data_IF_764456331914
#
_entry.id   IF_764456331914
#
_cell.length_a   1.000
_cell.length_b   1.000
_cell.length_c   1.000
_cell.angle_alpha   90.00
_cell.angle_beta   90.00
_cell.angle_gamma   90.00
#
_symmetry.space_group_name_H-M   'P 1'
#
loop_
_entity.id
_entity.type
_entity.pdbx_description
1 polymer ?
#
# COMPACT_ATOMS: atom_id res chain seq x y z
N UNK A 1 -8.47 -53.35 58.36
CA UNK A 1 -9.18 -52.69 56.63
C UNK A 1 -8.71 -51.12 56.61
N UNK A 2 -8.99 -50.19 57.86
CA UNK A 2 -8.83 -48.82 57.65
C UNK A 2 -7.54 -48.60 57.41
N UNK A 3 -6.27 -49.20 57.35
CA UNK A 3 -5.07 -48.57 56.85
C UNK A 3 -4.41 -49.17 55.96
N UNK A 4 -5.22 -50.11 54.71
CA UNK A 4 -4.64 -50.65 53.89
C UNK A 4 -5.82 -49.68 52.98
N UNK A 5 -6.52 -49.45 53.14
CA UNK A 5 -7.74 -47.81 52.24
C UNK A 5 -6.81 -47.11 52.45
N UNK A 6 -6.30 -46.53 53.69
CA UNK A 6 -5.33 -45.07 53.57
C UNK A 6 -3.98 -45.05 52.57
N UNK A 7 -3.45 -45.94 52.85
CA UNK A 7 -1.96 -46.69 52.17
C UNK A 7 -2.46 -46.74 50.73
N UNK A 8 -3.51 -46.83 50.32
CA UNK A 8 -3.87 -46.95 48.81
C UNK A 8 -4.25 -45.19 48.57
N UNK A 9 -4.81 -44.71 49.34
CA UNK A 9 -4.93 -43.55 48.98
C UNK A 9 -3.83 -42.44 48.96
N UNK A 10 -2.78 -42.27 49.72
CA UNK A 10 -1.96 -41.53 49.81
C UNK A 10 -1.37 -41.99 48.40
N UNK A 11 -1.23 -43.24 48.04
CA UNK A 11 -0.57 -43.59 47.11
C UNK A 11 -1.01 -42.93 45.36
N UNK A 12 -2.85 -42.96 45.83
CA UNK A 12 -3.33 -42.30 44.37
C UNK A 12 -2.97 -40.90 44.26
N UNK A 13 -3.12 -40.42 45.30
CA UNK A 13 -2.62 -38.77 45.44
C UNK A 13 -1.63 -38.42 45.41
N UNK A 14 -0.45 -39.64 45.16
CA UNK A 14 1.05 -38.76 44.96
C UNK A 14 1.07 -39.11 43.61
N UNK A 15 0.80 -40.35 42.72
CA UNK A 15 0.21 -40.70 41.56
C UNK A 15 -0.21 -39.44 40.34
N UNK A 16 -1.26 -38.75 41.16
CA UNK A 16 -1.93 -37.82 40.55
C UNK A 16 -0.89 -36.78 40.75
N UNK A 17 -0.21 -36.11 41.50
CA UNK A 17 0.98 -35.32 41.66
C UNK A 17 1.21 -35.59 40.73
N UNK A 18 2.61 -36.12 40.18
CA UNK A 18 2.99 -36.56 39.79
C UNK A 18 2.54 -36.67 37.63
N UNK A 19 1.27 -36.81 37.70
CA UNK A 19 0.82 -37.42 36.68
C UNK A 19 0.47 -35.57 36.21
N UNK A 20 -0.05 -34.74 37.05
CA UNK A 20 -0.56 -33.51 37.01
C UNK A 20 1.07 -32.53 36.17
N UNK A 21 2.07 -33.04 37.39
CA UNK A 21 3.47 -32.75 37.13
C UNK A 21 4.06 -33.02 35.64
N UNK A 22 3.62 -34.24 34.81
CA UNK A 22 4.10 -34.98 34.10
C UNK A 22 3.68 -33.57 32.43
N UNK A 23 2.15 -33.74 32.60
CA UNK A 23 0.90 -33.20 31.83
C UNK A 23 1.67 -31.31 31.51
N UNK A 24 1.58 -30.94 33.05
CA UNK A 24 2.16 -29.66 33.08
C UNK A 24 3.26 -28.86 32.10
N UNK A 25 4.39 -29.93 32.39
CA UNK A 25 5.27 -29.74 31.32
C UNK A 25 5.09 -30.53 30.02
N UNK A 26 4.07 -30.77 29.45
CA UNK A 26 3.97 -31.53 28.37
C UNK A 26 3.01 -30.66 27.81
N UNK A 27 1.93 -30.01 27.95
CA UNK A 27 1.33 -28.90 27.37
C UNK A 27 2.25 -27.36 27.23
N UNK A 28 3.76 -27.52 27.69
CA UNK A 28 4.37 -25.89 27.37
C UNK A 28 4.75 -26.54 25.85
N UNK A 29 4.97 -28.04 25.85
CA UNK A 29 6.29 -28.31 24.74
C UNK A 29 5.58 -29.61 24.20
N UNK A 30 4.36 -29.43 23.84
CA UNK A 30 3.18 -30.69 22.91
C UNK A 30 3.50 -31.74 21.83
N UNK A 31 4.92 -30.87 21.07
CA UNK A 31 6.33 -31.72 20.36
C UNK A 31 7.02 -32.08 20.73
N UNK A 32 7.22 -32.09 21.92
CA UNK A 32 8.26 -33.12 22.77
C UNK A 32 8.11 -35.04 23.20
N UNK A 33 9.02 -35.41 23.01
CA UNK A 33 8.81 -36.69 23.51
C UNK A 33 7.89 -37.68 23.16
N UNK A 34 6.96 -38.11 23.45
CA UNK A 34 5.49 -38.83 22.70
C UNK A 34 4.73 -37.86 22.49
N UNK A 35 4.80 -36.35 22.75
CA UNK A 35 3.88 -36.13 22.31
C UNK A 35 2.80 -35.40 22.41
N UNK A 36 1.63 -35.05 21.73
CA UNK A 36 0.00 -34.66 22.01
C UNK A 36 -0.73 -36.36 22.71
N UNK A 37 -0.75 -37.23 21.95
CA UNK A 37 -0.83 -38.22 22.43
C UNK A 37 -0.35 -38.94 23.75
N UNK A 38 0.63 -38.99 24.19
CA UNK A 38 0.91 -38.55 25.73
C UNK A 38 0.01 -38.16 26.82
N UNK A 39 -0.07 -36.29 26.28
CA UNK A 39 -0.38 -35.60 27.27
C UNK A 39 -1.97 -35.82 27.29
N UNK A 40 -2.75 -36.17 26.67
CA UNK A 40 -3.94 -36.86 26.73
C UNK A 40 -4.41 -38.45 27.17
N UNK A 41 -3.11 -39.17 27.19
CA UNK A 41 -3.10 -40.10 28.35
C UNK A 41 -2.85 -39.83 29.54
N UNK A 42 -2.14 -38.71 30.28
CA UNK A 42 -2.44 -38.52 31.08
C UNK A 42 -3.41 -37.52 31.84
N UNK A 43 -4.31 -36.60 30.84
CA UNK A 43 -5.24 -36.04 31.60
C UNK A 43 -6.38 -37.05 31.66
N UNK A 44 -6.81 -37.85 30.16
CA UNK A 44 -7.57 -39.14 31.18
C UNK A 44 -7.62 -39.64 32.19
N UNK A 45 -6.11 -39.92 32.40
CA UNK A 45 -5.83 -40.63 33.82
C UNK A 45 -6.34 -39.64 34.93
N UNK A 46 -6.02 -38.64 35.01
CA UNK A 46 -6.09 -37.57 36.09
C UNK A 46 -7.35 -37.42 35.66
N UNK A 47 -8.58 -37.67 35.53
CA UNK A 47 -10.03 -37.19 34.85
C UNK A 47 -10.80 -38.35 35.66
N UNK A 48 -9.81 -39.57 34.89
CA UNK A 48 -10.55 -40.51 35.84
C UNK A 48 -10.30 -41.48 37.48
N UNK A 49 -9.39 -40.67 37.99
CA UNK A 49 -8.68 -40.39 39.16
C UNK A 49 -9.75 -39.84 40.31
N UNK A 50 -9.91 -38.72 39.44
CA UNK A 50 -10.65 -37.54 40.06
C UNK A 50 -12.01 -37.83 41.58
N UNK A 51 -12.52 -38.15 41.02
CA UNK A 51 -14.12 -38.62 40.98
C UNK A 51 -14.03 -39.60 42.60
N UNK A 52 -12.71 -40.64 42.57
CA UNK A 52 -12.65 -41.48 43.57
C UNK A 52 -11.61 -40.91 44.84
N UNK A 53 -10.85 -39.58 44.36
CA UNK A 53 -9.92 -38.93 44.95
C UNK A 53 -11.14 -37.81 46.07
N UNK A 54 -11.88 -37.37 45.61
CA UNK A 54 -12.67 -36.33 46.04
C UNK A 54 -13.47 -37.42 47.07
N UNK A 55 -14.09 -38.15 46.56
CA UNK A 55 -15.17 -39.13 47.28
C UNK A 55 -14.37 -39.29 48.74
N UNK A 56 -12.90 -39.33 49.17
CA UNK A 56 -12.00 -40.23 49.95
C UNK A 56 -11.91 -38.89 51.17
N UNK A 57 -12.22 -37.67 51.08
CA UNK A 57 -12.71 -36.85 51.95
C UNK A 57 -11.35 -36.60 51.96
N UNK A 58 -10.27 -36.53 51.14
CA UNK A 58 -8.53 -36.19 50.80
C UNK A 58 -8.85 -34.70 51.04
N UNK A 59 -8.00 -33.60 51.44
CA UNK A 59 -7.54 -32.44 50.76
C UNK A 59 -7.01 -32.17 49.60
N UNK A 60 -7.99 -31.81 48.39
CA UNK A 60 -6.82 -32.17 47.24
C UNK A 60 -7.46 -30.94 46.22
N UNK A 61 -7.51 -29.74 47.12
CA UNK A 61 -7.84 -28.51 46.68
C UNK A 61 -6.79 -27.85 45.90
N UNK A 62 -5.19 -27.96 46.89
CA UNK A 62 -4.11 -27.68 46.02
C UNK A 62 -4.23 -28.22 44.37
N UNK A 63 -4.61 -29.90 44.39
CA UNK A 63 -4.58 -30.27 42.72
C UNK A 63 -5.40 -30.00 41.97
N UNK A 64 -6.86 -29.44 42.51
CA UNK A 64 -7.95 -29.00 41.95
C UNK A 64 -7.01 -27.50 41.22
N UNK A 65 -7.05 -26.59 41.89
CA UNK A 65 -6.42 -25.34 41.28
C UNK A 65 -5.10 -25.89 40.36
N UNK A 66 -4.36 -27.34 40.15
CA UNK A 66 -3.64 -27.03 38.99
C UNK A 66 -4.42 -27.74 38.28
N UNK A 67 -5.27 -28.91 38.26
CA UNK A 67 -5.65 -29.43 37.40
C UNK A 67 -6.67 -28.14 36.43
N UNK A 68 -7.40 -26.99 37.01
CA UNK A 68 -7.98 -25.73 36.60
C UNK A 68 -6.91 -25.34 35.54
N UNK A 69 -5.71 -24.87 36.36
CA UNK A 69 -5.15 -24.17 35.69
C UNK A 69 -4.60 -24.81 34.64
N UNK A 70 -4.14 -26.37 34.18
CA UNK A 70 -3.88 -27.25 33.02
C UNK A 70 -4.82 -27.31 31.75
N UNK A 71 -6.21 -27.46 32.50
CA UNK A 71 -7.11 -27.34 31.50
C UNK A 71 -7.21 -25.98 30.90
N UNK A 72 -7.16 -24.84 31.61
CA UNK A 72 -6.79 -23.55 31.26
C UNK A 72 -5.60 -23.45 30.15
N UNK A 73 -4.25 -23.73 30.44
CA UNK A 73 -3.21 -24.13 29.62
C UNK A 73 -3.64 -24.87 28.52
N UNK A 74 -4.48 -25.80 28.10
CA UNK A 74 -4.33 -26.63 27.21
C UNK A 74 -5.64 -25.83 26.07
N UNK A 75 -6.45 -25.45 26.67
CA UNK A 75 -7.31 -24.66 26.08
C UNK A 75 -6.61 -22.91 25.26
N UNK A 76 -5.63 -22.20 26.18
CA UNK A 76 -4.57 -21.31 25.48
C UNK A 76 -3.70 -21.87 24.86
N UNK A 77 -3.26 -23.18 24.41
CA UNK A 77 -1.64 -24.13 23.72
C UNK A 77 -2.87 -24.65 22.67
N UNK A 78 -3.88 -24.32 22.30
CA UNK A 78 -5.15 -25.80 21.78
C UNK A 78 -4.22 -25.36 20.30
N UNK A 79 -3.54 -24.34 19.47
CA UNK A 79 -2.73 -24.49 18.34
C UNK A 79 -1.54 -25.34 17.91
N UNK A 80 -1.05 -25.11 18.53
CA UNK A 80 0.08 -26.29 19.37
C UNK A 80 0.08 -27.32 19.52
N UNK A 81 -0.81 -27.79 20.40
CA UNK A 81 -1.42 -29.50 20.49
C UNK A 81 -2.16 -29.76 19.51
N UNK A 82 -3.10 -29.35 18.78
CA UNK A 82 -3.17 -29.70 17.88
C UNK A 82 -2.54 -29.79 16.38
N UNK A 83 -1.52 -29.09 16.28
CA UNK A 83 -0.45 -28.86 15.52
C UNK A 83 0.34 -30.16 15.65
N UNK A 84 0.68 -31.11 17.33
CA UNK A 84 1.51 -31.82 17.78
C UNK A 84 0.69 -33.26 17.23
N UNK A 85 -0.82 -33.26 17.45
CA UNK A 85 -1.60 -34.24 16.97
C UNK A 85 -1.76 -34.35 15.71
N UNK A 86 -1.31 -33.01 14.79
CA UNK A 86 -1.35 -33.48 13.64
C UNK A 86 -0.18 -34.63 13.10
N UNK A 87 0.94 -34.22 13.55
CA UNK A 87 2.36 -34.74 13.00
C UNK A 87 1.92 -36.06 13.78
N UNK A 88 1.04 -36.72 14.64
CA UNK A 88 0.72 -37.80 15.42
C UNK A 88 0.18 -38.13 14.59
N UNK A 89 -0.76 -38.02 13.19
CA UNK A 89 -2.08 -39.25 12.74
C UNK A 89 -3.40 -38.41 12.60
N UNK A 90 -3.30 -37.31 13.56
CA UNK A 90 -4.16 -36.24 13.63
C UNK A 90 -5.37 -36.94 14.93
N UNK A 91 -6.09 -35.43 15.60
CA UNK A 91 -6.71 -35.59 16.74
C UNK A 91 -7.97 -36.32 16.19
N UNK A 92 -9.07 -36.33 15.59
CA UNK A 92 -10.05 -36.84 14.77
C UNK A 92 -9.67 -38.51 14.76
N UNK A 93 -8.73 -39.00 14.08
CA UNK A 93 -8.30 -40.56 13.67
C UNK A 93 -8.16 -40.76 15.39
N UNK A 94 -7.51 -40.12 15.85
CA UNK A 94 -7.21 -40.80 17.45
C UNK A 94 -8.29 -40.64 18.31
N UNK A 95 -8.98 -40.09 18.48
CA UNK A 95 -10.58 -40.21 19.40
C UNK A 95 -11.64 -41.39 18.48
N UNK A 96 -11.31 -41.66 17.06
CA UNK A 96 -12.30 -42.61 16.82
C UNK A 96 -11.38 -44.01 17.18
N UNK A 97 -10.50 -43.92 17.43
CA UNK A 97 -9.91 -45.21 17.64
C UNK A 97 -10.00 -45.02 19.37
N UNK A 98 -10.05 -44.50 20.42
CA UNK A 98 -9.73 -44.34 21.67
C UNK A 98 -10.98 -44.51 22.50
N UNK A 99 -12.36 -43.76 21.38
CA UNK A 99 -13.54 -43.83 22.09
C UNK A 99 -13.94 -42.84 23.65
N UNK A 100 -13.20 -42.29 23.21
CA UNK A 100 -13.39 -41.08 24.72
C UNK A 100 -14.12 -40.82 25.18
N UNK A 101 -14.75 -40.60 26.27
CA UNK A 101 -16.27 -40.17 27.15
C UNK A 101 -15.92 -38.55 26.91
N UNK A 102 -17.46 -37.82 26.57
CA UNK A 102 -17.23 -36.68 25.92
C UNK A 102 -17.15 -35.42 26.69
N UNK A 103 -17.05 -35.80 28.25
CA UNK A 103 -16.79 -35.44 29.46
C UNK A 103 -15.07 -35.00 29.11
N UNK A 104 -14.44 -35.95 28.63
CA UNK A 104 -12.92 -35.02 28.07
C UNK A 104 -13.04 -33.99 27.05
N UNK A 105 -13.56 -33.17 27.15
CA UNK A 105 -13.82 -32.11 26.34
C UNK A 105 -12.23 -31.69 25.45
N UNK A 106 -10.56 -32.08 25.92
CA UNK A 106 -9.71 -31.75 25.32
C UNK A 106 -10.01 -32.73 23.98
N UNK A 107 -10.41 -34.16 23.52
CA UNK A 107 -10.81 -34.52 22.57
C UNK A 107 -11.88 -34.18 21.40
N UNK A 108 -11.73 -32.97 21.98
CA UNK A 108 -12.93 -32.26 20.96
C UNK A 108 -12.14 -30.74 20.43
N UNK A 109 -10.96 -30.80 20.87
CA UNK A 109 -10.19 -29.40 20.69
C UNK A 109 -10.82 -28.49 19.32
N UNK A 110 -10.06 -29.43 18.36
CA UNK A 110 -10.43 -29.04 17.16
C UNK A 110 -11.76 -28.83 16.28
N UNK A 111 -12.43 -29.31 17.14
CA UNK A 111 -14.35 -29.14 16.74
C UNK A 111 -13.94 -27.15 17.27
N UNK A 112 -13.77 -27.26 18.98
CA UNK A 112 -13.66 -25.86 19.72
C UNK A 112 -13.17 -24.53 18.96
N UNK A 113 -11.90 -25.12 18.46
CA UNK A 113 -11.31 -23.70 17.81
C UNK A 113 -11.49 -23.50 16.45
N UNK A 114 -11.86 -24.66 15.58
CA UNK A 114 -12.75 -24.21 14.62
C UNK A 114 -14.10 -23.30 14.35
N UNK A 115 -14.86 -24.05 15.31
CA UNK A 115 -15.92 -23.10 15.85
C UNK A 115 -15.69 -21.62 16.26
N UNK A 116 -14.53 -21.43 16.83
CA UNK A 116 -14.14 -19.90 17.14
C UNK A 116 -13.31 -19.28 16.41
N UNK A 117 -12.46 -19.89 15.27
CA UNK A 117 -12.05 -19.62 13.65
C UNK A 117 -13.55 -18.86 12.81
N UNK A 118 -14.16 -19.65 12.38
CA UNK A 118 -15.15 -19.86 11.78
C UNK A 118 -16.28 -18.16 12.02
N UNK A 119 -16.50 -18.17 13.41
CA UNK A 119 -16.95 -16.94 13.99
C UNK A 119 -16.10 -15.40 14.01
N UNK A 120 -15.01 -15.42 14.07
CA UNK A 120 -13.92 -14.63 13.89
C UNK A 120 -13.96 -13.99 12.23
N UNK A 121 -14.04 -14.99 11.70
CA UNK A 121 -13.62 -14.78 9.93
C UNK A 121 -15.43 -14.22 9.23
N UNK A 122 -16.38 -14.69 9.68
CA UNK A 122 -17.98 -14.40 9.87
C UNK A 122 -17.88 -13.03 10.01
N UNK A 123 -17.53 -12.47 11.07
CA UNK A 123 -17.13 -11.21 11.58
C UNK A 123 -16.38 -10.38 10.93
N UNK A 124 -15.41 -10.80 10.85
CA UNK A 124 -14.43 -10.30 9.94
C UNK A 124 -15.33 -10.11 8.78
N UNK A 125 -15.69 -10.75 7.83
CA UNK A 125 -15.96 -10.41 6.51
C UNK A 125 -17.63 -9.54 6.22
N UNK A 126 -18.29 -10.05 7.65
CA UNK A 126 -19.36 -8.61 7.75
C UNK A 126 -19.06 -6.93 8.03
N UNK A 127 -18.10 -6.74 8.84
CA UNK A 127 -17.11 -5.54 9.09
C UNK A 127 -16.92 -5.05 7.89
N UNK A 128 -15.67 -5.74 7.21
CA UNK A 128 -15.71 -5.41 5.43
C UNK A 128 -16.91 -5.29 4.55
N UNK A 129 -17.70 -5.91 4.55
CA UNK A 129 -19.18 -5.59 3.67
C UNK A 129 -19.37 -4.11 4.11
N UNK A 130 -19.76 -3.76 5.41
CA UNK A 130 -19.93 -2.64 5.85
C UNK A 130 -19.53 -1.48 5.92
N UNK A 131 -17.77 -1.44 5.94
CA UNK A 131 -17.28 -0.45 5.18
C UNK A 131 -17.06 -0.30 3.84
N UNK A 132 -17.20 -1.59 3.02
CA UNK A 132 -16.93 -1.06 1.36
C UNK A 132 -18.75 -0.42 1.19
N UNK A 133 -20.01 -0.54 2.29
CA UNK A 133 -21.60 -0.15 2.08
C UNK A 133 -21.30 1.87 2.05
N UNK A 134 -20.54 2.00 3.66
CA UNK A 134 -19.98 2.94 3.85
C UNK A 134 -19.10 3.96 3.07
N UNK A 135 -18.56 3.66 2.17
CA UNK A 135 -17.22 4.15 1.36
C UNK A 135 -17.93 4.58 0.14
N UNK A 136 -18.87 3.10 -0.61
CA UNK A 136 -19.54 3.47 -1.53
C UNK A 136 -20.51 4.79 -1.54
N UNK A 137 -21.35 4.65 -0.39
CA UNK A 137 -22.47 5.66 -0.14
C UNK A 137 -22.00 6.85 0.32
N UNK A 138 -20.85 6.65 0.75
CA UNK A 138 -20.10 8.10 0.83
C UNK A 138 -19.79 8.60 -0.42
N UNK A 139 -19.26 7.90 -1.22
CA UNK A 139 -18.72 8.60 -2.93
C UNK A 139 -20.04 8.67 -3.55
N UNK A 140 -20.88 8.07 -3.71
CA UNK A 140 -22.13 8.70 -4.19
C UNK A 140 -22.25 9.78 -3.16
N UNK A 141 -22.94 10.06 -2.10
CA UNK A 141 -22.95 11.31 -1.61
C UNK A 141 -22.30 12.10 -2.01
N UNK A 142 -21.25 12.38 -2.22
CA UNK A 142 -20.05 13.34 -2.35
C UNK A 142 -20.10 13.85 -3.65
N UNK A 143 -20.01 12.90 -4.68
CA UNK A 143 -20.45 13.11 -6.18
C UNK A 143 -22.07 14.01 -6.29
N UNK A 144 -23.02 13.54 -5.43
CA UNK A 144 -24.30 14.17 -5.50
C UNK A 144 -23.90 15.95 -4.73
N UNK A 145 -23.32 16.28 -3.77
CA UNK A 145 -23.00 17.44 -2.69
C UNK A 145 -21.69 18.13 -3.44
N UNK A 146 -21.10 17.49 -4.64
CA UNK A 146 -19.90 18.34 -5.31
C UNK A 146 -19.96 17.91 -6.46
N UNK A 147 -20.64 18.41 -7.36
CA UNK A 147 -21.06 17.92 -8.73
C UNK A 147 -20.00 18.41 -9.43
N UNK A 148 -18.86 17.82 -9.97
CA UNK A 148 -17.44 18.72 -11.07
C UNK A 148 -18.80 18.97 -12.19
N UNK A 149 -17.83 20.33 -12.25
CA UNK A 149 -18.38 21.16 -13.77
C UNK A 149 -18.54 20.48 -15.06
N UNK A 150 -19.66 20.03 -15.73
CA UNK A 150 -19.18 19.53 -16.64
C UNK A 150 -18.56 19.97 -17.35
N UNK A 151 -17.94 20.78 -17.93
CA UNK A 151 -17.03 21.55 -18.30
C UNK A 151 -15.72 21.21 -18.11
N UNK A 152 -15.10 21.58 -16.75
CA UNK A 152 -14.15 20.70 -16.51
C UNK A 152 -13.73 19.33 -16.67
N UNK A 153 -14.75 18.70 -16.19
CA UNK A 153 -14.57 17.48 -16.71
C UNK A 153 -14.27 16.66 -18.25
N UNK A 154 -15.21 17.87 -19.15
CA UNK A 154 -14.81 17.48 -20.60
C UNK A 154 -13.77 17.78 -21.02
N UNK A 155 -13.22 19.09 -20.23
CA UNK A 155 -11.48 19.41 -20.95
C UNK A 155 -10.54 18.64 -20.06
N UNK A 156 -11.14 17.67 -19.42
CA UNK A 156 -9.97 16.74 -18.56
C UNK A 156 -9.98 15.68 -19.35
N UNK A 157 -11.06 14.88 -20.22
CA UNK A 157 -11.09 13.73 -20.98
C UNK A 157 -10.69 14.47 -22.25
N UNK A 158 -10.72 14.95 -22.57
CA UNK A 158 -10.14 15.71 -24.26
C UNK A 158 -8.61 15.43 -24.21
N UNK A 159 -7.82 16.04 -22.62
CA UNK A 159 -6.62 16.64 -22.65
C UNK A 159 -5.55 14.95 -22.33
N UNK A 160 -6.80 14.08 -21.51
CA UNK A 160 -6.56 12.71 -21.28
C UNK A 160 -6.21 12.28 -22.81
N UNK A 161 -7.29 11.88 -23.45
CA UNK A 161 -7.24 11.77 -25.37
C UNK A 161 -6.48 12.21 -25.91
N UNK A 162 -6.52 13.20 -25.90
CA UNK A 162 -4.82 14.34 -26.75
C UNK A 162 -3.83 13.56 -26.24
N UNK A 163 -3.30 13.26 -25.10
CA UNK A 163 -2.05 12.97 -24.53
C UNK A 163 -1.92 11.26 -24.64
N UNK A 164 -3.08 10.77 -25.03
CA UNK A 164 -2.78 9.14 -25.04
C UNK A 164 -2.74 9.49 -26.91
N UNK A 165 -3.32 10.25 -27.70
CA UNK A 165 -3.47 9.89 -29.48
C UNK A 165 -1.71 10.45 -29.69
N UNK A 166 -1.18 11.02 -28.52
CA UNK A 166 0.11 11.63 -28.82
C UNK A 166 1.59 10.90 -28.34
N UNK A 167 0.80 10.03 -27.19
CA UNK A 167 2.02 8.97 -26.43
C UNK A 167 2.25 7.63 -27.90
N UNK A 168 0.88 7.29 -28.89
CA UNK A 168 0.69 6.61 -29.74
C UNK A 168 1.17 7.03 -30.93
N UNK A 169 1.90 8.58 -30.67
CA UNK A 169 2.44 9.43 -32.15
C UNK A 169 1.37 10.29 -33.29
N UNK A 170 0.04 9.84 -32.52
CA UNK A 170 -1.09 10.27 -33.44
C UNK A 170 -1.59 12.11 -33.15
N UNK A 171 -0.87 12.53 -33.88
CA UNK A 171 -0.99 14.12 -33.80
C UNK A 171 -1.59 14.73 -34.43
N UNK A 172 -2.10 14.81 -35.31
CA UNK A 172 -3.91 15.31 -35.70
C UNK A 172 -4.98 14.17 -34.58
N UNK A 173 -5.23 13.38 -33.91
CA UNK A 173 -5.96 13.05 -32.84
C UNK A 173 -5.67 13.86 -32.05
N UNK A 174 -4.19 13.84 -31.51
CA UNK A 174 -4.34 15.06 -30.27
C UNK A 174 -5.05 16.50 -30.61
N UNK A 175 -4.74 16.62 -31.64
CA UNK A 175 -5.49 17.98 -32.35
C UNK A 175 -6.43 18.10 -32.44
N UNK A 176 -6.86 17.16 -32.84
CA UNK A 176 -8.65 17.41 -32.40
C UNK A 176 -9.11 16.96 -31.37
N UNK A 177 -8.70 16.83 -30.35
CA UNK A 177 -9.10 16.70 -29.39
C UNK A 177 -8.65 17.81 -28.31
N UNK A 178 -7.64 18.55 -28.70
CA UNK A 178 -7.37 19.92 -28.06
C UNK A 178 -8.71 20.80 -28.99
N UNK A 179 -8.64 21.04 -29.91
CA UNK A 179 -9.97 21.27 -30.49
C UNK A 179 -11.22 21.35 -30.01
N UNK A 180 -11.26 20.43 -29.11
CA UNK A 180 -12.83 19.51 -28.53
C UNK A 180 -12.54 20.08 -27.24
N UNK A 181 -11.58 20.04 -26.76
CA UNK A 181 -11.43 21.04 -25.15
C UNK A 181 -11.82 22.85 -25.40
N UNK A 182 -11.42 23.25 -26.20
CA UNK A 182 -11.12 24.58 -26.67
C UNK A 182 -12.63 24.79 -27.09
N UNK A 183 -13.21 24.16 -27.64
CA UNK A 183 -14.80 24.20 -27.48
C UNK A 183 -15.66 24.30 -26.31
N UNK A 184 -15.30 23.67 -25.55
CA UNK A 184 -15.74 23.34 -24.37
C UNK A 184 -15.79 24.25 -23.15
N UNK A 185 -14.20 24.97 -23.54
CA UNK A 185 -13.38 25.94 -22.56
C UNK A 185 -13.04 27.21 -23.89
N UNK A 186 -13.57 27.89 -23.90
CA UNK A 186 -13.12 28.47 -25.70
C UNK A 186 -12.01 30.03 -24.83
N UNK A 187 -12.00 30.49 -23.70
CA UNK A 187 -11.53 31.40 -22.83
C UNK A 187 -10.09 30.64 -22.38
N UNK A 188 -9.87 29.07 -22.33
CA UNK A 188 -8.84 28.67 -21.83
C UNK A 188 -7.34 29.06 -22.31
N UNK A 189 -7.08 29.94 -22.35
CA UNK A 189 -5.02 30.42 -22.96
C UNK A 189 -4.54 29.22 -22.83
N UNK A 190 -4.62 27.87 -22.64
CA UNK A 190 -3.74 26.68 -22.33
C UNK A 190 -3.76 26.05 -23.71
N UNK A 191 -5.40 25.86 -23.30
CA UNK A 191 -5.66 24.82 -24.66
C UNK A 191 -5.63 25.39 -26.04
N UNK A 192 -5.69 26.90 -25.88
CA UNK A 192 -5.65 27.35 -27.49
C UNK A 192 -3.78 27.48 -27.74
N UNK A 193 -3.28 27.67 -26.95
CA UNK A 193 -1.22 27.64 -26.90
C UNK A 193 -1.12 26.14 -27.44
N UNK A 194 -1.52 24.96 -26.77
CA UNK A 194 -1.77 23.30 -27.36
C UNK A 194 -2.22 23.07 -28.82
N UNK A 195 -3.55 23.92 -29.26
CA UNK A 195 -3.83 23.66 -30.33
C UNK A 195 -2.78 24.47 -31.37
N UNK A 196 -2.46 25.84 -30.90
CA UNK A 196 -1.34 26.17 -31.99
C UNK A 196 0.25 25.52 -31.78
N UNK A 197 0.72 24.98 -31.28
CA UNK A 197 2.13 23.91 -31.10
C UNK A 197 1.58 22.78 -31.68
N UNK A 198 0.57 22.20 -31.42
CA UNK A 198 0.27 20.94 -32.56
C UNK A 198 -0.34 21.15 -33.77
N UNK A 199 -0.89 22.51 -34.23
CA UNK A 199 -0.95 22.86 -35.18
C UNK A 199 0.34 23.05 -36.33
N UNK A 200 1.37 23.48 -35.51
CA UNK A 200 2.70 24.18 -35.78
C UNK A 200 3.63 22.93 -36.67
N UNK A 201 3.41 21.71 -35.45
CA UNK A 201 4.26 20.71 -35.77
C UNK A 201 3.24 19.65 -37.15
N UNK A 202 1.83 20.03 -37.50
CA UNK A 202 0.93 19.62 -38.60
C UNK A 202 1.55 20.77 -40.12
N UNK A 203 2.12 21.61 -39.86
CA UNK A 203 2.19 22.32 -41.05
C UNK A 203 0.93 23.38 -41.08
N UNK A 204 -0.09 23.72 -39.86
CA UNK A 204 -0.82 24.07 -40.55
C UNK A 204 -1.00 25.58 -39.52
N UNK A 205 -0.16 26.57 -40.17
CA UNK A 205 0.40 28.07 -39.89
C UNK A 205 -0.30 28.79 -39.94
N UNK A 206 -1.88 28.66 -40.37
CA UNK A 206 -3.11 29.94 -40.19
C UNK A 206 -3.79 29.25 -38.71
N UNK A 207 -3.46 28.01 -38.69
CA UNK A 207 -4.45 27.48 -37.37
C UNK A 207 -3.73 28.17 -35.77
N UNK A 208 -2.44 27.76 -36.48
CA UNK A 208 -1.00 28.07 -35.43
C UNK A 208 -1.01 29.09 -34.99
N UNK A 209 -0.84 30.37 -36.24
CA UNK A 209 -1.08 31.81 -35.67
C UNK A 209 -2.40 32.38 -35.16
N UNK A 210 -3.40 32.13 -35.90
CA UNK A 210 -4.64 32.24 -35.14
C UNK A 210 -4.46 32.02 -33.68
N UNK A 211 -4.65 30.68 -33.40
CA UNK A 211 -4.29 29.95 -31.89
C UNK A 211 -3.92 30.75 -30.89
N UNK A 212 -2.48 31.32 -31.49
CA UNK A 212 -1.24 31.89 -30.42
C UNK A 212 -1.71 33.22 -30.56
N UNK A 213 -2.35 34.05 -30.89
CA UNK A 213 -2.66 35.65 -31.52
C UNK A 213 -3.56 35.33 -30.02
N UNK A 214 -5.02 34.37 -30.30
CA UNK A 214 -5.96 34.55 -28.98
C UNK A 214 -5.41 34.09 -27.78
N UNK A 215 -4.83 32.94 -27.21
CA UNK A 215 -4.15 32.65 -26.85
C UNK A 215 -3.42 34.28 -25.91
N UNK A 216 -2.46 34.68 -26.38
CA UNK A 216 -1.56 35.73 -26.19
C UNK A 216 -2.61 36.74 -25.64
N UNK A 217 -3.74 37.20 -26.76
CA UNK A 217 -4.83 37.93 -26.47
C UNK A 217 -5.61 38.45 -24.85
N UNK A 218 -5.67 37.17 -24.36
CA UNK A 218 -6.47 36.69 -23.66
C UNK A 218 -6.23 36.85 -21.93
N UNK A 219 -4.19 36.34 -21.98
CA UNK A 219 -3.71 36.75 -21.14
C UNK A 219 -3.07 37.83 -20.51
N UNK A 220 -2.66 38.70 -21.48
CA UNK A 220 -2.19 39.90 -21.77
C UNK A 220 -0.83 40.08 -20.63
N UNK A 221 0.06 38.88 -20.95
CA UNK A 221 1.33 38.52 -19.76
C UNK A 221 2.01 37.64 -20.67
N UNK A 222 3.16 38.21 -21.24
CA UNK A 222 3.89 37.70 -22.32
C UNK A 222 5.42 37.10 -21.23
N UNK A 223 5.64 37.17 -20.39
CA UNK A 223 6.61 35.96 -19.39
C UNK A 223 5.38 34.50 -19.62
N UNK A 224 4.14 34.95 -18.56
CA UNK A 224 3.10 33.73 -19.08
C UNK A 224 3.07 33.34 -20.11
N UNK A 225 2.73 33.48 -21.28
CA UNK A 225 2.62 33.34 -22.72
C UNK A 225 3.61 32.37 -23.21
N UNK A 226 4.77 32.63 -23.14
CA UNK A 226 6.10 32.10 -23.20
C UNK A 226 6.21 30.87 -22.51
N UNK A 227 6.24 30.74 -20.87
CA UNK A 227 6.15 30.13 -20.09
C UNK A 227 5.55 28.86 -20.54
N UNK A 228 4.09 28.64 -21.02
CA UNK A 228 2.98 28.05 -21.42
C UNK A 228 3.37 27.52 -22.38
N UNK A 229 3.81 28.01 -23.52
CA UNK A 229 3.60 27.75 -25.17
C UNK A 229 5.15 27.23 -24.77
N UNK A 230 6.24 27.51 -24.48
CA UNK A 230 7.79 26.46 -24.26
C UNK A 230 7.73 25.09 -23.54
N UNK A 231 6.57 25.31 -22.63
CA UNK A 231 6.36 23.37 -22.43
C UNK A 231 5.48 22.61 -23.09
N UNK A 232 4.76 23.61 -23.88
CA UNK A 232 3.58 22.97 -24.73
C UNK A 232 5.08 22.14 -26.41
N UNK A 233 5.83 23.41 -26.21
CA UNK A 233 6.96 23.06 -27.28
C UNK A 233 7.61 21.62 -26.33
N UNK A 234 8.05 21.95 -25.33
CA UNK A 234 8.63 20.56 -24.79
C UNK A 234 7.69 18.99 -24.37
N UNK A 235 6.44 19.35 -24.52
CA UNK A 235 5.51 17.86 -24.67
C UNK A 235 5.49 17.59 -26.09
N UNK A 236 6.21 17.74 -27.25
CA UNK A 236 5.69 17.45 -28.45
C UNK A 236 7.45 17.23 -28.76
N UNK A 237 8.53 17.77 -27.68
CA UNK A 237 10.25 17.42 -27.82
C UNK A 237 10.26 18.17 -29.16
N UNK A 238 10.22 19.37 -29.30
CA UNK A 238 10.77 20.81 -30.09
C UNK A 238 11.45 21.16 -28.69
N UNK A 239 12.48 20.76 -28.86
CA UNK A 239 13.67 21.08 -27.86
C UNK A 239 13.96 23.00 -28.01
N UNK A 240 13.88 23.01 -29.11
CA UNK A 240 14.72 24.25 -30.09
C UNK A 240 13.65 25.74 -30.00
N UNK A 241 12.80 25.35 -30.19
CA UNK A 241 11.47 26.18 -30.09
C UNK A 241 11.16 26.58 -28.29
N UNK A 242 10.90 25.39 -27.78
CA UNK A 242 11.20 25.60 -26.28
C UNK A 242 12.07 26.48 -25.44
N UNK A 243 13.67 25.92 -26.18
CA UNK A 243 14.69 27.13 -25.47
C UNK A 243 14.54 28.18 -25.97
N UNK A 244 13.66 28.84 -27.27
CA UNK A 244 13.85 29.93 -27.20
C UNK A 244 12.84 30.87 -26.81
N UNK A 245 11.76 30.20 -26.57
CA UNK A 245 10.19 30.89 -25.73
C UNK A 245 10.95 30.72 -23.83
N UNK A 246 11.74 29.75 -23.22
CA UNK A 246 12.38 30.13 -22.36
C UNK A 246 13.25 31.34 -21.66
N UNK A 247 14.04 31.32 -23.25
CA UNK A 247 15.14 32.56 -23.33
C UNK A 247 13.78 34.11 -23.34
N UNK A 248 13.17 33.75 -24.08
CA UNK A 248 11.84 35.05 -23.90
C UNK A 248 11.35 35.59 -22.73
N UNK A 249 10.65 33.86 -21.62
CA UNK A 249 10.35 34.34 -20.91
C UNK A 249 11.18 34.34 -19.75
N UNK A 250 12.40 34.31 -19.61
CA UNK A 250 13.64 34.87 -18.22
C UNK A 250 13.65 36.35 -18.95
N UNK A 251 13.75 36.42 -19.99
CA UNK A 251 14.02 37.96 -20.56
C UNK A 251 12.88 39.19 -19.70
N UNK A 252 11.23 38.38 -20.07
CA UNK A 252 10.04 39.18 -19.67
C UNK A 252 9.99 38.94 -17.92
N UNK A 253 10.67 37.41 -17.54
CA UNK A 253 10.25 37.70 -15.91
C UNK A 253 11.32 36.72 -15.29
N UNK A 254 12.81 37.37 -15.11
CA UNK A 254 13.62 37.29 -14.59
C UNK A 254 13.62 36.45 -13.44
N UNK A 255 12.69 36.53 -12.43
CA UNK A 255 12.14 36.41 -11.15
C UNK A 255 11.27 35.14 -11.17
N UNK A 256 11.26 34.40 -12.54
CA UNK A 256 9.88 33.65 -12.25
C UNK A 256 10.74 32.24 -12.30
N UNK A 257 10.69 31.18 -11.42
CA UNK A 257 11.41 29.96 -11.42
C UNK A 257 11.40 28.99 -12.26
N UNK A 258 9.95 29.11 -12.84
CA UNK A 258 9.35 28.25 -14.15
C UNK A 258 9.70 28.73 -15.31
N UNK A 259 10.29 29.99 -15.83
CA UNK A 259 11.01 30.26 -16.33
C UNK A 259 12.66 29.27 -17.14
N UNK A 260 13.23 29.57 -15.91
CA UNK A 260 14.62 29.11 -15.84
C UNK A 260 14.46 27.38 -15.80
N UNK A 261 13.28 27.08 -15.06
CA UNK A 261 12.93 25.53 -15.27
C UNK A 261 12.78 24.95 -16.61
N UNK A 262 12.25 25.99 -17.56
CA UNK A 262 11.67 25.60 -18.97
C UNK A 262 13.37 25.54 -19.91
N UNK A 263 14.15 26.66 -19.97
CA UNK A 263 15.42 26.28 -20.30
C UNK A 263 16.41 25.38 -19.91
N UNK A 264 16.39 25.20 -18.73
CA UNK A 264 16.93 24.06 -17.84
C UNK A 264 16.31 22.43 -18.68
N UNK A 265 15.40 22.58 -18.66
CA UNK A 265 14.85 21.40 -19.49
C UNK A 265 14.81 20.94 -20.83
N UNK A 266 14.83 22.16 -21.53
CA UNK A 266 15.17 22.04 -22.77
C UNK A 266 16.44 21.48 -22.98
N UNK A 267 17.59 22.76 -22.64
CA UNK A 267 19.26 22.53 -22.72
C UNK A 267 19.20 20.86 -22.01
N UNK A 268 18.74 20.15 -20.91
CA UNK A 268 19.01 18.71 -20.39
C UNK A 268 18.60 17.80 -22.03
N UNK A 269 17.45 18.31 -22.14
CA UNK A 269 16.80 17.33 -23.42
C UNK A 269 17.22 18.05 -24.87
N UNK A 270 18.20 18.66 -25.16
CA UNK A 270 19.46 19.03 -26.06
C UNK A 270 20.60 18.69 -25.97
N UNK A 271 21.02 17.73 -24.60
CA UNK A 271 22.19 17.34 -24.51
C UNK A 271 23.51 18.05 -24.02
N UNK A 272 23.26 19.39 -23.52
CA UNK A 272 23.64 20.35 -22.76
C UNK A 272 23.55 20.04 -21.38
N UNK A 273 24.08 19.50 -20.30
CA UNK A 273 23.91 19.23 -19.04
C UNK A 273 24.29 20.34 -18.28
N UNK A 274 25.73 21.14 -18.42
CA UNK A 274 26.31 22.16 -17.99
C UNK A 274 25.26 23.07 -18.26
N UNK A 275 24.66 23.42 -19.51
CA UNK A 275 23.69 25.18 -19.45
C UNK A 275 22.31 24.64 -18.69
N UNK A 276 22.19 22.66 -18.65
CA UNK A 276 21.07 22.91 -17.83
C UNK A 276 21.34 23.28 -16.16
N UNK A 277 22.11 22.84 -15.72
CA UNK A 277 22.76 22.90 -14.61
C UNK A 277 22.63 24.38 -13.78
N UNK A 278 22.97 25.13 -14.79
CA UNK A 278 22.90 26.61 -14.40
C UNK A 278 21.73 27.22 -14.70
N UNK A 279 20.72 26.70 -15.60
CA UNK A 279 19.24 27.05 -15.19
C UNK A 279 18.25 26.55 -14.00
N UNK A 280 18.95 25.20 -13.80
CA UNK A 280 18.23 24.55 -12.87
C UNK A 280 18.81 25.41 -11.50
N UNK A 281 20.00 25.76 -11.25
CA UNK A 281 20.51 26.52 -10.17
C UNK A 281 20.07 27.79 -9.75
N UNK A 282 19.60 28.68 -11.32
CA UNK A 282 18.80 29.84 -11.70
C UNK A 282 17.03 29.68 -11.11
N UNK A 283 16.77 28.71 -11.35
CA UNK A 283 15.37 28.65 -11.12
C UNK A 283 15.16 27.93 -9.39
N UNK A 284 16.34 27.70 -8.96
CA UNK A 284 16.51 27.08 -7.22
C UNK A 284 16.47 28.85 -6.52
N UNK A 285 17.35 29.58 -7.27
CA UNK A 285 17.85 30.32 -6.59
C UNK A 285 16.38 31.59 -6.32
N UNK A 286 15.48 31.71 -7.84
CA UNK A 286 14.73 32.66 -8.13
C UNK A 286 13.18 32.19 -7.08
N UNK A 287 13.48 31.01 -7.37
CA UNK A 287 11.90 30.48 -7.13
C UNK A 287 11.81 30.16 -4.83
N UNK A 288 13.29 30.46 -4.32
CA UNK A 288 13.68 29.51 -3.11
C UNK A 288 12.37 30.24 -2.35
N UNK A 289 12.05 31.71 -2.29
CA UNK A 289 10.87 31.89 -1.14
C UNK A 289 9.19 32.11 -2.08
N UNK A 290 9.36 31.76 -3.21
CA UNK A 290 7.80 32.04 -3.86
C UNK A 290 7.72 30.35 -4.00
N UNK A 291 8.15 29.87 -4.16
CA UNK A 291 7.31 28.61 -5.03
C UNK A 291 8.25 27.26 -4.64
N UNK A 292 8.55 26.62 -3.36
CA UNK A 292 9.25 26.11 -2.97
C UNK A 292 9.16 24.73 -3.86
N UNK A 293 8.23 24.31 -4.64
CA UNK A 293 8.20 23.21 -5.62
C UNK A 293 8.75 23.63 -6.38
N UNK A 294 9.40 24.15 -6.96
CA UNK A 294 9.53 24.95 -7.86
C UNK A 294 11.60 24.47 -7.57
N UNK A 295 11.45 24.86 -6.93
CA UNK A 295 13.16 24.76 -5.99
C UNK A 295 13.20 23.53 -5.64
N UNK A 296 12.56 22.50 -5.21
CA UNK A 296 12.77 21.17 -4.98
C UNK A 296 13.02 20.20 -6.22
N UNK A 297 12.35 20.39 -7.27
CA UNK A 297 11.91 20.13 -8.99
C UNK A 297 13.58 20.55 -9.45
N UNK A 298 13.78 21.64 -9.38
CA UNK A 298 15.04 22.00 -9.54
C UNK A 298 15.96 21.44 -9.19
N UNK A 299 16.62 21.60 -7.42
CA UNK A 299 17.61 21.06 -6.86
C UNK A 299 17.71 19.07 -7.63
N UNK A 300 16.75 18.65 -7.35
CA UNK A 300 16.21 17.11 -8.09
C UNK A 300 17.17 17.12 -9.44
N UNK A 301 16.66 17.60 -10.06
CA UNK A 301 17.65 17.78 -11.28
C UNK A 301 19.14 17.96 -11.86
N UNK A 302 19.03 19.38 -10.68
CA UNK A 302 20.77 19.02 -10.61
C UNK A 302 21.42 18.35 -9.65
N UNK A 303 20.83 17.22 -9.21
CA UNK A 303 21.61 16.64 -8.53
C UNK A 303 21.40 15.55 -8.99
N UNK A 304 20.31 14.76 -10.48
CA UNK A 304 20.69 14.31 -11.26
C UNK A 304 21.58 14.19 -12.29
N UNK A 305 21.81 15.42 -12.49
CA UNK A 305 22.57 16.16 -13.97
C UNK A 305 24.10 15.70 -13.29
N UNK A 306 24.71 16.18 -11.51
CA UNK A 306 25.82 16.03 -11.05
C UNK A 306 26.23 14.54 -11.06
N UNK A 307 25.08 13.51 -10.61
CA UNK A 307 25.37 12.28 -10.71
C UNK A 307 26.26 11.68 -12.38
N UNK A 308 25.71 12.07 -13.00
CA UNK A 308 25.38 11.39 -14.54
C UNK A 308 26.85 12.25 -15.09
N UNK A 309 27.09 13.39 -14.54
CA UNK A 309 28.50 14.23 -15.49
C UNK A 309 29.76 13.31 -14.81
N UNK A 310 29.15 13.27 -12.95
CA UNK A 310 30.33 12.08 -12.46
C UNK A 310 30.83 11.01 -12.51
N UNK A 311 29.65 10.00 -13.64
CA UNK A 311 29.92 8.87 -14.32
C UNK A 311 30.30 8.74 -15.68
N UNK A 312 30.56 9.83 -15.95
CA UNK A 312 31.40 9.73 -17.41
C UNK A 312 32.86 9.64 -17.67
N UNK A 313 33.43 8.95 -18.67
CA UNK A 313 35.39 9.23 -18.15
C UNK A 313 35.61 10.17 -18.83
N UNK A 314 36.11 10.60 -18.48
CA UNK A 314 36.92 11.79 -18.31
C UNK A 314 37.35 12.33 -20.01
N UNK A 315 36.88 13.50 -20.56
CA UNK A 315 37.02 13.79 -21.85
C UNK A 315 38.82 14.31 -22.10
N UNK A 316 38.85 12.76 -22.50
CA UNK A 316 40.66 13.17 -23.35
C UNK A 316 40.45 14.00 -24.70
N UNK A 317 41.12 15.16 -24.39
CA UNK A 317 41.42 16.18 -25.85
C UNK A 317 41.93 15.83 -26.82
N UNK A 318 41.46 15.34 -27.66
CA UNK A 318 41.79 14.77 -29.17
C UNK A 318 43.03 16.07 -29.84
N UNK A 319 44.53 15.23 -29.98
CA UNK A 319 45.73 15.99 -30.39
C UNK A 319 45.46 16.53 -31.93
#
# INVERSE_FOLDING_TARGET
>A
MAASVADGLVTAASQMRSLLAQAEKRVVAPSDGGGAPELYGWLDEIAAMWPALEASGSDVRAEAARWESLQGQVTTRAGAILKAWNRAGGLPAARTAAAPDRANWWWWLDEQTSARRSRRFVRAAIIAVVVVGVLALGSQMLRILLPVDPVVRDVYTFREDARSAFESGDVAGALASYQQAVERSPDDPQLRLMVGVLAEQLGQTDLASESFAAARSAVNDDGWYYIERGFGYLEVQDLQRALADGLQAVASKPDDGRAWMLVGTAREGMGDPVGALDAYTQASEVASDSNPEITAIARMRMAGLMQSLQGMPPITPTP
#
